data_IF_708759888445
#
_entry.id   IF_708759888445
#
_cell.length_a   1.000
_cell.length_b   1.000
_cell.length_c   1.000
_cell.angle_alpha   90.00
_cell.angle_beta   90.00
_cell.angle_gamma   90.00
#
_symmetry.space_group_name_H-M   'P 1'
#
loop_
_entity.id
_entity.type
_entity.pdbx_description
1 polymer ?
#
# COMPACT_ATOMS: atom_id res chain seq x y z
N UNK A 1 -11.09 -2.63 6.39
CA UNK A 1 -9.83 -2.84 6.76
C UNK A 1 -8.82 -2.12 6.02
N UNK A 2 -9.11 -2.16 4.50
CA UNK A 2 -8.16 -1.21 3.18
C UNK A 2 -8.10 -0.30 3.55
N UNK A 3 -9.20 0.46 3.85
CA UNK A 3 -9.28 2.16 3.85
C UNK A 3 -8.11 2.10 5.12
N UNK A 4 -7.95 1.69 6.27
CA UNK A 4 -7.04 1.98 7.40
C UNK A 4 -5.82 1.53 6.93
N UNK A 5 -5.85 0.25 5.90
CA UNK A 5 -4.22 0.13 5.57
C UNK A 5 -3.24 1.42 4.78
N UNK A 6 -4.21 1.45 3.49
CA UNK A 6 -4.28 2.58 2.75
C UNK A 6 -3.82 3.71 3.32
N UNK A 7 -4.20 4.58 4.42
CA UNK A 7 -4.43 5.56 4.66
C UNK A 7 -2.55 5.55 5.68
N UNK A 8 -2.37 3.81 6.67
CA UNK A 8 -1.16 3.86 7.09
C UNK A 8 0.06 4.02 6.27
N UNK A 9 -0.69 3.32 5.30
CA UNK A 9 0.98 3.12 4.32
C UNK A 9 1.02 4.24 3.73
N UNK A 10 0.50 5.16 3.21
CA UNK A 10 0.68 6.58 2.70
C UNK A 10 1.52 7.54 3.45
N UNK A 11 1.32 7.44 5.16
CA UNK A 11 1.48 8.03 6.29
C UNK A 11 3.40 7.72 6.25
N UNK A 12 3.50 5.76 6.27
CA UNK A 12 4.81 5.55 6.36
C UNK A 12 5.92 5.75 4.82
N UNK A 13 5.03 5.92 4.05
CA UNK A 13 5.74 6.09 2.45
C UNK A 13 6.18 7.85 2.41
N UNK A 14 5.01 8.46 3.04
CA UNK A 14 4.94 9.66 3.44
C UNK A 14 6.67 10.07 4.61
N UNK A 15 7.05 9.92 5.48
CA UNK A 15 7.71 9.62 6.67
C UNK A 15 9.10 9.16 5.65
N UNK A 16 9.42 8.33 5.01
CA UNK A 16 10.57 7.16 4.19
C UNK A 16 10.31 8.41 3.06
N UNK A 17 9.31 9.40 2.69
CA UNK A 17 10.25 10.18 1.47
C UNK A 17 10.51 11.44 2.67
N UNK A 18 10.67 11.69 3.70
CA UNK A 18 11.43 12.70 4.61
C UNK A 18 9.71 13.72 5.25
N UNK A 19 8.75 13.64 4.99
CA UNK A 19 7.50 14.17 5.51
C UNK A 19 6.79 13.51 6.40
N UNK A 20 7.33 13.51 7.95
CA UNK A 20 7.06 12.74 8.92
C UNK A 20 5.81 13.74 9.43
N UNK A 21 5.28 14.58 8.86
CA UNK A 21 4.32 15.34 9.70
C UNK A 21 2.83 15.34 8.42
N UNK A 22 2.81 14.51 7.39
CA UNK A 22 2.02 14.14 6.46
C UNK A 22 0.75 12.82 7.19
N UNK A 23 0.17 13.52 7.83
CA UNK A 23 -0.83 12.75 9.01
C UNK A 23 -2.17 12.96 8.62
N UNK A 24 -2.86 13.22 7.11
CA UNK A 24 -4.22 13.53 7.08
C UNK A 24 -5.15 12.25 8.18
N UNK A 25 -6.29 13.45 8.17
CA UNK A 25 -7.44 12.41 8.47
C UNK A 25 -7.98 11.34 7.03
N UNK A 26 -8.09 12.17 5.88
CA UNK A 26 -8.05 11.43 5.38
C UNK A 26 -7.44 11.65 3.91
N UNK A 27 -6.98 10.29 3.33
CA UNK A 27 -6.41 10.36 2.06
C UNK A 27 -7.21 11.21 0.70
N UNK A 28 -8.30 10.96 0.99
CA UNK A 28 -9.39 11.84 -0.62
C UNK A 28 -8.88 13.09 -0.43
N UNK A 29 -8.86 13.85 -1.36
CA UNK A 29 -7.79 15.35 -1.71
C UNK A 29 -6.70 15.84 -0.77
N UNK A 30 -6.03 14.53 0.09
CA UNK A 30 -4.75 15.40 -0.04
C UNK A 30 -3.85 15.16 -0.24
N UNK A 31 -2.70 16.05 -0.45
CA UNK A 31 -1.44 15.92 -1.06
C UNK A 31 -0.43 16.21 -0.46
N UNK A 32 0.66 15.12 -0.83
CA UNK A 32 1.53 14.63 -0.53
C UNK A 32 2.73 16.12 -0.44
N UNK A 33 3.23 16.32 0.36
CA UNK A 33 4.12 17.81 -0.17
C UNK A 33 5.26 17.25 -1.42
N UNK A 34 5.79 18.81 -1.98
CA UNK A 34 6.88 18.33 -3.15
C UNK A 34 7.98 17.64 -1.91
N UNK A 35 9.34 17.14 -2.40
CA UNK A 35 10.23 16.86 -2.52
C UNK A 35 11.07 18.12 -2.03
N UNK A 36 11.74 18.19 -0.87
CA UNK A 36 12.91 19.56 -0.75
C UNK A 36 14.27 18.91 -1.34
N UNK A 37 14.21 17.46 -1.47
CA UNK A 37 15.67 17.13 -1.96
C UNK A 37 15.51 15.63 -2.93
N UNK A 38 15.90 15.67 -3.67
CA UNK A 38 15.49 14.38 -4.47
C UNK A 38 16.75 13.67 -4.27
N UNK A 39 16.42 12.48 -3.77
CA UNK A 39 17.90 11.25 -3.58
C UNK A 39 16.83 10.35 -4.53
N UNK A 40 17.53 9.09 -4.41
CA UNK A 40 16.94 7.48 -4.88
C UNK A 40 15.70 7.06 -3.84
N UNK A 41 16.00 6.89 -2.36
CA UNK A 41 15.28 6.56 -1.61
C UNK A 41 13.83 8.37 -1.37
N UNK A 42 14.22 9.28 -1.14
CA UNK A 42 13.06 9.85 -1.52
C UNK A 42 12.40 10.06 -2.58
N UNK A 43 12.48 10.01 -3.46
CA UNK A 43 12.19 9.69 -4.94
C UNK A 43 10.97 8.38 -5.20
N UNK A 44 11.85 6.98 -4.51
CA UNK A 44 10.60 6.28 -4.49
C UNK A 44 9.27 6.31 -3.52
N UNK A 45 9.45 6.54 -2.29
CA UNK A 45 8.83 6.70 -1.26
C UNK A 45 7.73 8.13 -1.42
N UNK A 46 8.56 8.98 -1.74
CA UNK A 46 7.29 9.90 -2.60
C UNK A 46 6.24 9.53 -3.65
N UNK A 47 7.04 8.29 -4.77
CA UNK A 47 6.01 8.37 -5.45
C UNK A 47 4.79 7.08 -5.14
N UNK A 48 5.32 6.34 -4.07
CA UNK A 48 4.58 4.83 -3.75
C UNK A 48 3.19 6.40 -3.02
N UNK A 49 3.84 7.22 -1.58
CA UNK A 49 2.84 8.02 -1.13
C UNK A 49 1.74 8.53 -2.04
N UNK A 50 2.51 9.28 -2.96
CA UNK A 50 1.21 9.66 -3.70
C UNK A 50 0.61 8.68 -4.79
N UNK A 51 1.02 7.45 -5.00
CA UNK A 51 -0.26 6.50 -5.56
C UNK A 51 -0.94 6.09 -4.89
N UNK A 52 -0.60 6.01 -3.16
CA UNK A 52 -2.15 6.33 -2.18
C UNK A 52 -2.85 6.31 -1.98
N UNK A 53 -2.07 8.20 -1.90
CA UNK A 53 -2.86 9.43 -2.14
C UNK A 53 -3.73 9.19 -3.58
N UNK A 54 -3.33 8.83 -4.86
CA UNK A 54 -4.53 8.88 -5.97
C UNK A 54 -5.31 7.75 -6.41
N UNK A 55 -4.92 6.64 -5.25
CA UNK A 55 -5.80 5.30 -5.51
C UNK A 55 -7.22 5.27 -3.96
N UNK A 56 -6.89 6.01 -3.48
CA UNK A 56 -8.08 6.83 -2.14
C UNK A 56 -9.15 7.24 -2.83
N UNK A 57 -9.84 7.89 -3.89
CA UNK A 57 -10.79 8.19 -4.18
C UNK A 57 -11.67 6.83 -5.35
N UNK A 58 -10.57 6.19 -5.40
CA UNK A 58 -10.96 4.44 -6.00
C UNK A 58 -11.64 3.78 -5.16
N UNK A 59 -10.78 3.64 -3.98
CA UNK A 59 -11.11 2.62 -2.73
C UNK A 59 -12.51 3.56 -2.22
N UNK A 60 -13.05 4.75 -2.62
CA UNK A 60 -14.27 5.17 -2.18
C UNK A 60 -15.55 4.72 -2.96
N UNK A 61 -14.76 4.98 -4.51
CA UNK A 61 -15.89 4.69 -5.33
C UNK A 61 -16.19 2.89 -4.93
N UNK A 62 -15.44 2.10 -5.07
CA UNK A 62 -15.33 0.86 -4.78
C UNK A 62 -16.32 0.03 -3.69
N UNK A 63 -15.38 1.11 -2.51
CA UNK A 63 -16.60 0.68 -1.52
C UNK A 63 -17.74 1.17 -1.40
N UNK A 64 -18.13 1.67 -1.88
CA UNK A 64 -19.68 2.38 -2.20
C UNK A 64 -20.44 1.89 -3.08
N UNK A 65 -19.77 0.76 -4.26
CA UNK A 65 -20.39 0.25 -4.94
C UNK A 65 -20.67 -1.62 -4.68
N UNK A 66 -20.18 -1.59 -3.06
CA UNK A 66 -20.52 -2.64 -2.45
C UNK A 66 -21.37 -2.77 -1.28
N UNK A 67 -22.13 -1.83 -1.18
CA UNK A 67 -22.92 -0.71 -0.73
C UNK A 67 -22.10 -0.52 0.93
N UNK A 68 -20.78 -0.43 0.91
CA UNK A 68 -20.20 0.32 2.51
C UNK A 68 -20.17 1.57 2.22
N UNK A 69 -21.37 2.41 2.75
CA UNK A 69 -21.60 3.86 2.11
C UNK A 69 -21.36 4.14 3.99
N UNK A 70 -20.81 3.68 5.06
CA UNK A 70 -20.94 4.03 5.86
C UNK A 70 -19.59 4.67 6.62
N UNK A 71 -19.40 5.36 8.26
CA UNK A 71 -18.07 5.63 8.32
C UNK A 71 -16.38 4.95 8.37
N UNK A 72 -16.16 4.54 7.46
CA UNK A 72 -14.52 3.93 6.73
C UNK A 72 -13.51 4.28 7.31
N UNK A 73 -13.60 5.94 7.79
CA UNK A 73 -12.85 6.17 8.83
C UNK A 73 -12.49 5.62 10.40
N UNK A 74 -13.88 5.20 11.17
CA UNK A 74 -13.82 4.82 12.19
C UNK A 74 -14.25 3.23 12.47
N UNK A 75 -14.27 2.55 10.88
CA UNK A 75 -14.37 1.46 10.55
C UNK A 75 -13.08 0.44 11.93
N UNK A 76 -14.20 -0.43 12.53
CA UNK A 76 -13.49 -0.88 13.45
C UNK A 76 -12.10 -2.35 13.27
N UNK A 77 -11.13 -1.88 12.61
CA UNK A 77 -10.03 -2.91 12.23
C UNK A 77 -9.85 -4.23 12.78
N UNK A 78 -9.38 -5.06 12.21
CA UNK A 78 -9.15 -6.17 13.40
C UNK A 78 -7.42 -5.99 13.41
N UNK A 79 -6.64 -7.11 14.53
CA UNK A 79 -5.62 -6.93 14.94
C UNK A 79 -4.73 -7.30 13.41
N UNK A 80 -5.39 -8.67 12.78
CA UNK A 80 -4.95 -9.13 11.50
C UNK A 80 -4.81 -8.16 10.12
N UNK A 81 -5.98 -7.32 9.80
CA UNK A 81 -5.95 -6.36 9.32
C UNK A 81 -4.71 -5.28 9.70
N UNK A 82 -4.18 -4.82 10.73
CA UNK A 82 -3.48 -4.22 11.34
C UNK A 82 -1.77 -4.29 11.11
N UNK A 83 -1.36 -5.84 11.15
CA UNK A 83 -0.45 -6.55 11.21
C UNK A 83 0.60 -5.79 10.13
N UNK A 84 0.20 -6.05 9.02
CA UNK A 84 1.01 -5.47 7.60
C UNK A 84 0.86 -3.57 7.86
N UNK A 85 0.16 -2.55 7.78
CA UNK A 85 0.44 -1.06 8.27
C UNK A 85 1.17 -1.22 9.47
N UNK A 86 1.10 -2.08 10.14
CA UNK A 86 1.90 -1.32 11.53
C UNK A 86 3.32 -1.82 11.13
N UNK A 87 3.80 -2.75 10.72
CA UNK A 87 4.96 -2.78 10.06
C UNK A 87 5.70 -2.17 9.28
N UNK A 88 4.95 -1.58 8.43
CA UNK A 88 5.24 -0.12 7.35
C UNK A 88 5.52 0.84 8.28
N UNK A 89 5.01 0.92 9.48
CA UNK A 89 4.75 1.85 10.41
C UNK A 89 6.41 1.90 11.18
N UNK A 90 6.99 0.77 11.66
CA UNK A 90 7.70 0.37 11.90
C UNK A 90 9.05 0.48 10.92
N UNK A 91 9.09 0.27 9.89
CA UNK A 91 10.09 0.08 8.94
C UNK A 91 10.72 1.66 8.67
N UNK A 92 9.23 2.32 8.55
CA UNK A 92 9.50 4.04 8.20
C UNK A 92 10.35 4.63 10.08
N UNK A 93 9.95 4.41 10.90
CA UNK A 93 9.92 4.98 12.24
C UNK A 93 11.68 5.18 12.28
N UNK A 94 11.69 3.76 12.04
CA UNK A 94 13.48 3.02 12.03
C UNK A 94 14.55 3.55 10.56
N UNK A 95 13.53 4.13 9.44
CA UNK A 95 14.71 4.99 8.04
C UNK A 95 15.10 3.43 7.98
N UNK A 96 14.36 2.31 7.67
CA UNK A 96 14.82 1.35 6.76
C UNK A 96 14.50 1.40 5.64
N UNK A 97 14.88 2.55 4.94
CA UNK A 97 14.65 2.66 3.37
C UNK A 97 15.07 1.38 2.41
N UNK A 98 16.31 0.49 2.43
CA UNK A 98 16.75 -0.50 1.79
C UNK A 98 15.70 -1.39 2.33
N UNK A 99 15.25 -1.85 3.37
CA UNK A 99 14.29 -3.02 3.37
C UNK A 99 12.83 -2.68 2.56
N UNK A 100 12.64 -1.54 3.00
CA UNK A 100 11.39 -1.43 2.69
C UNK A 100 11.33 -1.35 1.37
N UNK A 101 12.00 -0.72 0.04
CA UNK A 101 12.52 -0.91 -1.37
C UNK A 101 12.72 -2.10 -1.58
N UNK A 102 13.42 -3.01 -1.19
CA UNK A 102 13.56 -4.08 -1.31
C UNK A 102 12.05 -4.98 -1.51
N UNK A 103 11.00 -4.68 0.07
CA UNK A 103 10.00 -5.63 -0.05
C UNK A 103 9.04 -4.66 -0.98
N UNK A 104 8.88 -3.32 -1.53
CA UNK A 104 7.75 -3.39 -2.75
C UNK A 104 8.05 -4.22 -3.61
N UNK A 105 9.77 -3.84 -3.92
CA UNK A 105 9.76 -4.70 -5.92
C UNK A 105 9.12 -6.10 -5.73
N UNK A 106 9.80 -6.79 -4.26
CA UNK A 106 9.55 -8.69 -4.22
C UNK A 106 7.69 -8.23 -4.06
N UNK A 107 6.93 -7.57 -3.00
CA UNK A 107 5.64 -7.78 -2.96
C UNK A 107 4.40 -6.97 -3.36
N UNK A 108 4.22 -6.35 -4.07
CA UNK A 108 3.75 -5.39 -4.97
C UNK A 108 3.67 -6.32 -6.00
N UNK A 109 4.05 -6.72 -6.61
CA UNK A 109 4.12 -7.83 -7.61
C UNK A 109 2.87 -9.13 -7.35
N UNK A 110 2.70 -9.36 -6.01
CA UNK A 110 2.39 -10.35 -5.04
C UNK A 110 0.60 -9.87 -5.25
N UNK A 111 0.93 -8.81 -4.40
CA UNK A 111 -0.17 -7.52 -4.07
C UNK A 111 -1.54 -7.68 -5.48
N UNK A 112 -0.72 -6.94 -6.64
CA UNK A 112 -1.00 -6.70 -7.38
C UNK A 112 -1.84 -7.66 -8.94
N UNK A 113 -1.41 -8.80 -8.37
CA UNK A 113 -1.52 -10.55 -8.80
C UNK A 113 -3.22 -10.84 -8.32
N UNK A 114 -3.10 -10.53 -6.83
CA UNK A 114 -4.39 -10.77 -6.43
C UNK A 114 -5.87 -9.76 -6.27
N UNK A 115 -5.36 -8.15 -6.44
CA UNK A 115 -5.88 -7.42 -6.82
C UNK A 115 -6.39 -7.72 -8.36
N UNK A 116 -5.28 -8.22 -9.36
CA UNK A 116 -5.98 -8.36 -10.46
C UNK A 116 -6.76 -10.07 -10.68
N UNK A 117 -7.10 -11.19 -10.05
CA UNK A 117 -7.61 -12.28 -9.70
C UNK A 117 -9.12 -11.46 -8.92
N UNK A 118 -9.01 -10.41 -8.13
CA UNK A 118 -10.08 -10.09 -7.71
C UNK A 118 -11.16 -9.65 -8.63
N UNK A 119 -10.31 -8.49 -9.11
CA UNK A 119 -10.96 -7.52 -10.08
C UNK A 119 -11.23 -8.73 -11.25
N UNK A 120 -11.27 -9.32 -11.92
CA UNK A 120 -11.57 -10.51 -12.63
C UNK A 120 -12.92 -11.24 -12.32
N UNK A 121 -12.84 -11.63 -11.11
CA UNK A 121 -13.96 -12.24 -10.60
C UNK A 121 -14.75 -11.70 -9.95
N UNK A 122 -15.07 -10.06 -9.62
CA UNK A 122 -16.04 -9.28 -9.43
C UNK A 122 -16.45 -8.93 -10.99
N UNK A 123 -15.56 -8.67 -12.00
CA UNK A 123 -15.93 -8.30 -13.24
C UNK A 123 -17.14 -9.24 -14.14
N UNK A 124 -16.84 -10.75 -13.46
CA UNK A 124 -17.70 -12.11 -13.97
C UNK A 124 -19.12 -11.82 -14.06
N UNK A 125 -19.22 -10.79 -12.97
CA UNK A 125 -20.74 -10.78 -12.56
C UNK A 125 -21.26 -11.83 -11.48
N UNK A 126 -20.53 -12.75 -11.15
CA UNK A 126 -20.97 -13.75 -10.46
C UNK A 126 -21.19 -13.40 -8.61
N UNK A 127 -20.52 -12.49 -8.37
CA UNK A 127 -20.50 -12.08 -7.12
C UNK A 127 -20.95 -10.62 -7.06
N UNK A 128 -21.59 -9.89 -8.06
CA UNK A 128 -22.05 -8.50 -7.61
C UNK A 128 -22.49 -7.63 -8.74
N UNK A 129 -22.81 -6.83 -8.83
CA UNK A 129 -23.34 -5.81 -9.96
C UNK A 129 -22.49 -4.76 -9.99
N UNK A 130 -21.03 -4.88 -10.12
CA UNK A 130 -19.80 -3.66 -9.94
C UNK A 130 -19.36 -3.66 -11.33
N UNK A 131 -19.72 -2.07 -11.58
CA UNK A 131 -19.18 -2.17 -13.03
C UNK A 131 -17.72 -1.55 -13.38
N UNK A 132 -17.03 -1.73 -14.16
CA UNK A 132 -15.89 -1.22 -14.79
C UNK A 132 -15.09 0.26 -14.03
N UNK A 133 -15.64 1.27 -13.81
CA UNK A 133 -15.34 2.19 -13.15
C UNK A 133 -15.18 1.84 -11.52
N UNK A 134 -15.98 1.26 -10.96
CA UNK A 134 -16.16 0.86 -9.49
C UNK A 134 -15.00 -0.03 -9.29
N UNK A 135 -14.33 -1.20 -10.48
CA UNK A 135 -12.94 -1.71 -10.29
C UNK A 135 -11.70 -1.20 -9.83
N UNK A 136 -11.69 0.22 -10.50
CA UNK A 136 -10.76 1.10 -10.76
C UNK A 136 -9.51 1.10 -9.73
N UNK A 137 -9.63 0.88 -8.31
CA UNK A 137 -8.85 0.66 -7.07
C UNK A 137 -7.90 -0.60 -7.41
N UNK A 138 -9.17 -1.77 -7.83
CA UNK A 138 -7.89 -3.36 -7.64
C UNK A 138 -7.20 -3.44 -9.11
N UNK A 139 -8.04 -2.62 -10.48
CA UNK A 139 -7.45 -2.27 -11.43
C UNK A 139 -6.00 -1.31 -11.58
N UNK A 140 -5.93 -0.23 -10.91
CA UNK A 140 -4.95 0.25 -10.29
C UNK A 140 -3.76 -0.05 -9.92
N UNK A 141 -4.34 -1.45 -8.60
CA UNK A 141 -3.35 -1.83 -7.67
C UNK A 141 -2.89 -3.62 -8.88
N UNK A 142 -3.43 -3.69 -9.64
CA UNK A 142 -2.85 -4.85 -10.52
C UNK A 142 -2.07 -4.48 -11.46
N UNK A 143 -1.81 -3.39 -12.10
CA UNK A 143 -0.97 -2.76 -13.03
C UNK A 143 0.13 -2.94 -12.30
N UNK A 144 0.81 -3.59 -12.97
CA UNK A 144 2.63 -3.53 -12.56
C UNK A 144 3.61 -2.36 -12.63
N UNK A 145 4.41 -2.14 -11.50
CA UNK A 145 4.88 -0.73 -11.84
C UNK A 145 6.34 -0.80 -12.66
N UNK A 146 5.76 0.14 -13.77
CA UNK A 146 7.33 0.09 -14.47
C UNK A 146 8.29 0.15 -13.74
N UNK A 147 9.81 -0.28 -13.87
CA UNK A 147 10.94 -0.06 -13.31
C UNK A 147 10.73 0.12 -11.95
N UNK A 148 10.13 -0.75 -11.05
CA UNK A 148 10.22 -0.77 -9.61
C UNK A 148 11.36 -1.24 -9.03
N UNK A 149 11.89 -2.37 -9.72
CA UNK A 149 13.40 -2.90 -9.45
C UNK A 149 14.40 -2.14 -9.33
N UNK A 150 14.47 -1.22 -10.69
CA UNK A 150 15.53 0.05 -10.52
C UNK A 150 15.68 0.96 -10.03
N UNK A 151 14.35 1.38 -9.69
CA UNK A 151 13.81 2.30 -8.60
C UNK A 151 14.44 1.68 -7.03
N UNK A 152 14.64 0.75 -6.67
CA UNK A 152 14.75 -0.50 -5.38
C UNK A 152 15.94 -0.27 -5.42
N UNK A 153 16.87 -1.16 -6.12
CA UNK A 153 18.15 -0.97 -6.31
C UNK A 153 18.91 0.33 -6.39
N UNK A 154 18.36 1.13 -6.86
CA UNK A 154 19.11 3.06 -5.95
C UNK A 154 18.91 3.26 -5.07
N UNK A 155 17.74 2.79 -4.15
CA UNK A 155 17.57 3.02 -2.97
C UNK A 155 18.62 2.15 -2.41
N UNK A 156 18.98 0.42 -2.36
CA UNK A 156 19.21 0.23 -1.66
C UNK A 156 21.08 0.57 -1.98
N UNK A 157 21.25 0.90 -3.23
CA UNK A 157 22.62 1.96 -3.26
C UNK A 157 22.87 3.00 -2.59
N UNK A 158 22.01 4.16 -2.07
CA UNK A 158 21.76 5.00 -1.46
C UNK A 158 22.19 4.96 0.09
N UNK A 159 21.34 3.36 0.39
CA UNK A 159 20.44 3.31 1.76
C UNK A 159 21.08 2.01 2.19
N UNK A 160 22.66 1.55 1.87
CA UNK A 160 23.08 0.42 2.21
C UNK A 160 22.69 -0.95 3.49
N UNK A 161 21.76 -1.45 3.32
CA UNK A 161 21.70 -2.74 4.64
C UNK A 161 21.96 -4.26 4.66
N UNK A 162 22.61 -4.77 5.38
CA UNK A 162 22.80 -6.06 5.58
C UNK A 162 22.22 -7.17 4.40
N UNK A 163 21.84 -8.17 3.79
CA UNK A 163 21.37 -8.73 2.89
C UNK A 163 20.29 -9.39 4.38
N UNK A 164 20.86 -9.90 5.50
CA UNK A 164 20.01 -10.15 5.92
C UNK A 164 19.27 -9.63 6.97
N UNK A 165 19.48 -8.22 7.14
CA UNK A 165 17.90 -7.44 7.02
C UNK A 165 17.32 -7.07 6.25
N UNK A 166 17.43 -7.28 5.00
CA UNK A 166 16.35 -6.98 3.50
C UNK A 166 15.76 -8.34 3.76
N UNK A 167 16.18 -9.39 4.06
CA UNK A 167 15.80 -10.82 3.89
C UNK A 167 14.87 -11.04 4.48
N UNK A 168 15.11 -10.60 6.09
CA UNK A 168 14.46 -10.71 7.22
C UNK A 168 12.80 -9.86 6.98
N UNK A 169 13.07 -8.57 6.50
CA UNK A 169 12.16 -7.78 6.34
C UNK A 169 10.37 -7.64 4.95
N UNK A 170 11.23 -8.31 3.95
CA UNK A 170 10.86 -8.95 2.96
C UNK A 170 9.87 -10.23 3.44
N UNK A 171 10.59 -10.94 3.91
CA UNK A 171 9.68 -12.19 4.47
C UNK A 171 8.96 -11.93 5.66
N UNK A 172 8.94 -11.07 6.53
CA UNK A 172 7.82 -10.49 7.37
C UNK A 172 7.01 -9.33 6.75
N UNK A 173 7.16 -9.22 5.85
CA UNK A 173 6.32 -8.01 4.75
C UNK A 173 5.21 -9.41 4.21
N UNK A 174 5.65 -9.90 3.55
CA UNK A 174 4.72 -11.34 2.90
C UNK A 174 3.75 -11.93 3.76
N UNK A 175 4.23 -12.35 4.98
CA UNK A 175 3.87 -12.71 6.11
C UNK A 175 2.78 -11.98 6.72
N UNK A 176 2.90 -10.98 6.86
CA UNK A 176 1.94 -10.06 7.12
C UNK A 176 1.00 -9.62 6.08
N UNK A 177 1.05 -9.70 4.97
CA UNK A 177 0.17 -9.72 3.82
C UNK A 177 -0.67 -11.03 4.01
N UNK A 178 -0.11 -12.54 4.36
CA UNK A 178 -1.19 -13.50 4.13
C UNK A 178 -1.71 -13.21 5.40
N UNK A 179 -1.46 -12.87 6.32
CA UNK A 179 -2.19 -12.60 7.80
C UNK A 179 -3.36 -11.59 7.31
N UNK A 180 -2.96 -10.35 6.76
CA UNK A 180 -4.37 -9.58 5.86
C UNK A 180 -5.53 -10.16 5.25
N UNK A 181 -4.96 -11.33 4.67
CA UNK A 181 -6.03 -11.88 3.63
C UNK A 181 -6.74 -12.63 4.68
N UNK A 182 -6.07 -13.58 5.33
CA UNK A 182 -6.44 -14.19 6.04
C UNK A 182 -7.69 -13.92 7.08
N UNK A 183 -7.54 -12.68 7.62
CA UNK A 183 -8.35 -11.87 8.31
C UNK A 183 -9.92 -11.16 7.67
N UNK A 184 -9.16 -10.63 6.03
CA UNK A 184 -10.05 -10.14 5.85
C UNK A 184 -10.86 -11.33 5.43
N UNK A 185 -10.92 -12.58 5.21
CA UNK A 185 -11.62 -14.27 4.99
C UNK A 185 -12.56 -14.25 6.21
N UNK A 186 -11.84 -14.28 7.59
CA UNK A 186 -12.21 -14.72 8.71
C UNK A 186 -13.36 -13.50 9.15
N UNK A 187 -13.36 -12.20 8.76
CA UNK A 187 -14.54 -11.42 9.24
C UNK A 187 -15.71 -11.81 8.37
N UNK A 188 -16.22 -12.58 8.10
CA UNK A 188 -17.43 -12.94 7.79
C UNK A 188 -18.44 -12.78 9.01
#
# INVERSE_FOLDING_TARGET
EQYSVQRSDARSFANLAGHADFRPSSLAGAIVPPLAQSGAAASLFQFLAEGEVYAAPLLLRHAAALGMSGDLVHYAVTPGGQGYPAYWAHLAQFSEHAAGAAACAINFPAWGRMCGRVSAALASGLYSNVSSDELGFLDFFAEPIEGLDQMAIGVLDEKPASYKEVATAVRLLQGYELMFWDAVYAAQ
#
